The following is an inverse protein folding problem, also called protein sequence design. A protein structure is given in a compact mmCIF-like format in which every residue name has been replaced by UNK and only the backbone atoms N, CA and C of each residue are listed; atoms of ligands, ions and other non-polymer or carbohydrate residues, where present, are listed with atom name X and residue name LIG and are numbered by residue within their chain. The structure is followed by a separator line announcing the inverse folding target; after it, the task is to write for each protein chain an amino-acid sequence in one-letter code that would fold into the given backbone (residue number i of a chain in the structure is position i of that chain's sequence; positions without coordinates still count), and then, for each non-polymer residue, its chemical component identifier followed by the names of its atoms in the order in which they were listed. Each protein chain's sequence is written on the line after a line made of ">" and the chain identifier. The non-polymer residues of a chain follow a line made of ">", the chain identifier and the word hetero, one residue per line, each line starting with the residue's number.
data_IF_872591232750
#
_entry.id   IF_872591232750
#
_cell.length_a   1.000
_cell.length_b   1.000
_cell.length_c   1.000
_cell.angle_alpha   90.00
_cell.angle_beta   90.00
_cell.angle_gamma   90.00
#
_symmetry.space_group_name_H-M   'P 1'
#
loop_
_entity.id
_entity.type
_entity.pdbx_description
1 polymer ?
#
# COMPACT_ATOMS: atom_id res chain seq x y z
N UNK A 1 -9.65 26.39 -5.59
CA UNK A 1 -9.00 25.82 -5.93
C UNK A 1 -8.79 26.15 -7.26
N UNK A 2 -7.27 25.33 -8.27
CA UNK A 2 -6.69 25.93 -9.64
C UNK A 2 -7.17 24.63 -10.49
N UNK A 3 -7.11 24.73 -11.66
CA UNK A 3 -7.56 23.93 -12.61
C UNK A 3 -6.14 24.50 -12.98
N UNK A 4 -4.93 24.05 -13.25
CA UNK A 4 -3.60 24.03 -13.76
C UNK A 4 -3.60 23.92 -15.05
N UNK A 5 -4.76 23.03 -15.92
CA UNK A 5 -4.53 22.96 -17.25
C UNK A 5 -5.36 24.29 -18.00
N UNK A 6 -6.57 24.99 -17.46
CA UNK A 6 -6.92 26.00 -17.74
C UNK A 6 -6.90 27.13 -17.14
N UNK A 7 -5.98 27.19 -15.79
CA UNK A 7 -5.95 28.71 -15.06
C UNK A 7 -7.43 28.98 -14.50
N UNK A 8 -8.27 28.24 -14.61
CA UNK A 8 -9.13 28.13 -14.34
C UNK A 8 -9.48 28.29 -12.61
N UNK A 9 -10.06 29.76 -11.85
CA UNK A 9 -9.83 29.76 -10.51
C UNK A 9 -11.74 29.68 -9.84
N UNK A 10 -11.56 28.41 -8.86
CA UNK A 10 -12.79 28.34 -8.14
C UNK A 10 -12.27 28.66 -6.74
N UNK A 11 -12.95 29.67 -5.65
CA UNK A 11 -12.89 29.75 -4.84
C UNK A 11 -14.67 29.43 -3.90
N UNK A 12 -13.96 28.72 -2.77
CA UNK A 12 -14.84 28.56 -2.06
C UNK A 12 -15.36 28.97 -0.42
N UNK A 13 -16.42 29.05 -0.54
CA UNK A 13 -16.81 29.71 1.11
C UNK A 13 -16.09 29.12 2.32
N UNK A 14 -15.89 30.03 3.21
CA UNK A 14 -15.22 29.40 4.32
C UNK A 14 -16.42 28.53 5.25
N UNK A 15 -16.73 27.67 5.74
CA UNK A 15 -16.86 26.63 6.46
C UNK A 15 -16.53 26.10 7.81
N UNK A 16 -17.77 26.25 8.64
CA UNK A 16 -17.04 24.79 10.06
C UNK A 16 -17.80 23.34 9.81
N UNK A 17 -16.24 22.96 10.42
CA UNK A 17 -16.28 21.48 10.39
C UNK A 17 -16.96 20.99 11.98
N UNK A 18 -18.13 20.51 12.07
CA UNK A 18 -18.47 19.16 13.16
C UNK A 18 -17.98 18.18 13.06
N UNK A 19 -17.00 17.75 14.00
CA UNK A 19 -16.55 16.18 13.58
C UNK A 19 -17.38 14.62 13.75
N UNK A 20 -18.53 15.01 13.87
CA UNK A 20 -19.47 13.96 13.65
C UNK A 20 -20.26 14.24 12.86
N UNK A 21 -20.39 15.11 11.76
CA UNK A 21 -20.56 15.17 10.26
C UNK A 21 -19.84 15.07 9.70
N UNK A 22 -19.79 14.33 8.53
CA UNK A 22 -18.55 14.39 7.41
C UNK A 22 -18.99 15.74 6.72
N UNK A 23 -17.99 16.85 6.70
CA UNK A 23 -18.09 17.83 5.88
C UNK A 23 -18.64 17.63 4.29
N UNK A 24 -18.61 18.25 3.78
CA UNK A 24 -19.21 18.75 2.48
C UNK A 24 -17.82 18.56 1.74
N UNK A 25 -18.44 17.67 0.97
CA UNK A 25 -17.03 17.44 -0.60
C UNK A 25 -17.87 18.54 -1.08
N UNK A 26 -16.29 19.23 -1.49
CA UNK A 26 -16.63 19.82 -2.64
C UNK A 26 -16.57 18.61 -4.02
N UNK A 27 -18.53 18.32 -4.27
CA UNK A 27 -18.63 17.46 -5.56
C UNK A 27 -18.63 18.64 -6.77
N UNK A 28 -17.88 19.47 -6.67
CA UNK A 28 -17.68 19.93 -8.36
C UNK A 28 -16.58 18.84 -9.23
N UNK A 29 -16.73 18.93 -10.00
CA UNK A 29 -15.83 17.61 -11.28
C UNK A 29 -14.70 18.79 -11.05
N UNK A 30 -13.66 18.01 -10.43
CA UNK A 30 -12.44 18.52 -10.15
C UNK A 30 -11.20 18.19 -11.40
N UNK A 31 -10.79 19.36 -11.93
CA UNK A 31 -9.68 19.07 -12.87
C UNK A 31 -8.67 17.46 -12.89
N UNK A 32 -8.28 16.79 -13.89
CA UNK A 32 -7.16 15.98 -14.04
C UNK A 32 -5.80 16.48 -12.98
N UNK A 33 -5.79 17.74 -13.13
CA UNK A 33 -4.62 18.83 -12.65
C UNK A 33 -5.10 20.12 -12.01
N UNK A 34 -4.50 20.35 -10.64
CA UNK A 34 -5.06 20.76 -9.63
C UNK A 34 -4.49 21.54 -8.62
N UNK A 35 -4.82 23.02 -8.08
CA UNK A 35 -3.97 23.07 -6.89
C UNK A 35 -4.95 23.21 -5.89
N UNK A 36 -5.30 23.10 -4.72
CA UNK A 36 -6.19 23.62 -3.51
C UNK A 36 -5.11 24.05 -2.45
N UNK A 37 -5.60 25.22 -2.34
CA UNK A 37 -5.11 26.14 -1.71
C UNK A 37 -6.20 26.42 -0.27
N UNK A 38 -6.13 26.11 1.06
CA UNK A 38 -7.15 26.10 2.16
C UNK A 38 -6.22 26.69 3.67
N UNK A 39 -7.07 27.64 4.53
CA UNK A 39 -6.54 27.49 5.71
C UNK A 39 -7.16 26.91 6.47
N UNK A 40 -6.92 25.84 7.60
CA UNK A 40 -7.01 25.63 8.92
C UNK A 40 -7.11 25.71 9.66
N UNK A 41 -8.55 25.53 10.77
CA UNK A 41 -8.04 25.49 12.64
C UNK A 41 -8.41 24.52 13.37
N UNK A 42 -7.96 23.70 13.79
CA UNK A 42 -8.79 22.94 14.77
C UNK A 42 -9.32 23.05 15.67
N UNK A 43 -10.77 23.07 16.71
CA UNK A 43 -10.95 23.84 17.41
C UNK A 43 -11.11 22.79 18.68
N UNK A 44 -11.28 21.64 18.56
CA UNK A 44 -11.60 20.65 19.82
C UNK A 44 -10.26 20.14 20.73
N UNK A 45 -9.63 19.56 20.06
CA UNK A 45 -7.76 19.37 19.88
C UNK A 45 -7.65 18.31 19.40
N UNK A 46 -8.09 17.51 18.68
CA UNK A 46 -8.08 15.93 18.66
C UNK A 46 -8.26 15.34 17.60
N UNK A 47 -8.58 16.08 16.49
CA UNK A 47 -9.46 15.11 15.19
C UNK A 47 -8.61 15.34 14.18
N UNK A 48 -7.48 16.19 14.17
CA UNK A 48 -7.35 16.48 12.50
C UNK A 48 -8.06 17.03 11.43
N UNK A 49 -7.57 17.08 10.44
CA UNK A 49 -8.04 17.18 9.12
C UNK A 49 -8.17 16.44 8.14
N UNK A 50 -9.34 15.55 7.32
CA UNK A 50 -9.45 15.04 6.11
C UNK A 50 -10.08 15.72 5.01
N UNK A 51 -9.36 16.10 3.88
CA UNK A 51 -9.40 16.16 3.07
C UNK A 51 -9.14 15.17 1.67
N UNK A 52 -10.71 15.45 1.10
CA UNK A 52 -11.03 14.16 0.04
C UNK A 52 -11.11 14.82 -1.38
N UNK A 53 -10.54 14.06 -1.93
CA UNK A 53 -10.45 14.59 -3.76
C UNK A 53 -9.62 13.49 -4.30
N UNK A 54 -10.32 13.20 -5.64
CA UNK A 54 -10.32 12.45 -6.92
C UNK A 54 -11.36 11.39 -6.78
N UNK A 55 -12.45 12.10 -5.86
CA UNK A 55 -13.79 11.32 -5.89
C UNK A 55 -14.53 11.08 -6.74
N UNK A 56 -14.70 9.23 -6.85
CA UNK A 56 -15.23 8.64 -8.15
C UNK A 56 -16.63 8.07 -6.95
N UNK A 57 -16.55 7.53 -5.84
CA UNK A 57 -17.29 7.16 -4.86
C UNK A 57 -17.00 7.06 -3.91
N UNK A 58 -18.20 6.29 -2.54
CA UNK A 58 -17.10 5.91 -1.38
C UNK A 58 -16.68 5.05 -1.41
N UNK A 59 -16.38 4.13 -2.09
CA UNK A 59 -15.19 3.17 -2.47
C UNK A 59 -13.88 3.59 -2.97
N UNK A 60 -13.92 4.34 -3.84
CA UNK A 60 -13.31 4.74 -5.07
C UNK A 60 -12.60 6.45 -4.82
N UNK A 61 -11.76 6.81 -3.78
CA UNK A 61 -11.14 8.23 -3.65
C UNK A 61 -10.07 8.60 -3.34
N UNK A 62 -9.48 9.26 -2.84
CA UNK A 62 -8.46 9.84 -2.82
C UNK A 62 -8.11 10.65 -1.00
N UNK A 63 -7.67 10.61 0.04
CA UNK A 63 -7.65 11.99 0.78
C UNK A 63 -6.35 11.87 1.42
N UNK A 64 -6.18 13.35 2.03
CA UNK A 64 -4.75 13.69 2.61
C UNK A 64 -5.58 14.04 4.13
N UNK A 65 -5.12 13.31 5.15
CA UNK A 65 -5.41 12.82 6.20
C UNK A 65 -4.28 13.88 7.27
N UNK A 66 -4.49 14.77 7.58
CA UNK A 66 -3.58 15.67 8.53
C UNK A 66 -3.96 15.53 10.11
N UNK A 67 -3.00 14.86 10.57
CA UNK A 67 -3.50 14.47 12.27
C UNK A 67 -4.52 12.94 12.29
N UNK A 68 -3.88 12.58 11.47
CA UNK A 68 -4.48 10.49 11.95
C UNK A 68 -4.52 10.22 13.14
N UNK A 69 -3.88 9.08 12.82
CA UNK A 69 -3.64 7.74 14.19
C UNK A 69 -3.49 8.68 15.36
N UNK A 70 -4.57 9.04 16.20
CA UNK A 70 -4.65 9.91 17.82
C UNK A 70 -3.70 11.24 17.46
N UNK A 71 -4.67 12.01 16.10
CA UNK A 71 -3.09 13.16 15.65
C UNK A 71 -1.42 12.83 15.78
N UNK A 72 -1.09 11.67 15.66
CA UNK A 72 0.35 11.52 14.96
C UNK A 72 0.71 11.83 13.60
N UNK A 73 0.13 11.61 12.81
CA UNK A 73 0.65 11.36 11.33
C UNK A 73 -0.37 12.51 10.52
N UNK A 74 0.31 12.54 9.89
CA UNK A 74 -0.05 12.95 7.89
C UNK A 74 0.08 12.00 6.78
N UNK A 75 -1.01 12.00 6.21
CA UNK A 75 -0.98 10.64 4.93
C UNK A 75 -1.79 10.98 4.37
N UNK A 76 -1.14 10.57 2.98
CA UNK A 76 -1.84 11.07 1.49
C UNK A 76 -2.31 9.28 1.60
N UNK A 77 -3.76 9.07 1.19
CA UNK A 77 -4.62 7.66 1.18
C UNK A 77 -5.31 7.66 -0.09
N UNK A 78 -5.04 6.28 -1.01
CA UNK A 78 -5.87 5.75 -1.72
C UNK A 78 -6.94 4.73 -1.30
N UNK A 79 -8.30 4.95 -1.42
CA UNK A 79 -9.06 3.40 -1.57
C UNK A 79 -9.63 3.68 -2.77
N UNK A 80 -9.55 2.18 -3.19
CA UNK A 80 -9.95 1.11 -4.41
C UNK A 80 -10.85 0.30 -3.45
N UNK A 81 -12.01 0.21 -3.91
CA UNK A 81 -12.89 -0.70 -3.76
C UNK A 81 -12.97 -0.89 -2.17
N UNK A 82 -12.85 0.45 -1.32
CA UNK A 82 -13.06 0.42 -0.01
C UNK A 82 -12.03 0.01 0.55
N UNK A 83 -10.94 -0.59 -0.48
CA UNK A 83 -9.49 -0.91 0.68
C UNK A 83 -8.79 0.20 0.72
N UNK A 84 -8.43 0.79 1.60
CA UNK A 84 -7.54 1.97 2.15
C UNK A 84 -5.85 1.39 1.83
N UNK A 85 -4.99 1.87 1.02
CA UNK A 85 -3.95 2.15 1.38
C UNK A 85 -2.94 3.71 1.45
N UNK A 86 -2.08 3.28 2.52
CA UNK A 86 -0.65 4.63 2.35
C UNK A 86 -0.29 5.01 1.26
N UNK A 87 0.18 5.97 0.63
CA UNK A 87 0.59 6.26 -0.14
C UNK A 87 1.98 6.70 0.04
N UNK A 88 1.82 7.69 1.42
CA UNK A 88 2.78 8.48 1.52
C UNK A 88 2.51 8.17 3.55
N UNK A 89 3.43 8.36 4.36
CA UNK A 89 2.57 8.48 5.77
C UNK A 89 3.83 9.35 6.80
N UNK A 90 3.66 10.15 7.17
CA UNK A 90 5.12 11.39 7.69
C UNK A 90 4.43 11.43 9.07
N UNK A 91 5.48 11.88 10.40
CA UNK A 91 5.09 12.39 11.68
C UNK A 91 4.37 13.69 11.32
N UNK A 92 3.20 13.69 12.43
CA UNK A 92 2.67 15.47 12.18
C UNK A 92 0.80 15.36 12.96
N UNK A 93 1.59 16.45 13.75
CA UNK A 93 0.06 16.60 14.70
C UNK A 93 -0.41 17.85 14.31
N UNK A 94 -1.55 18.02 14.24
CA UNK A 94 -2.34 19.43 14.29
C UNK A 94 -2.41 19.82 15.72
N UNK A 95 -2.47 21.18 16.04
CA UNK A 95 -2.24 21.78 17.75
C UNK A 95 -3.88 22.36 17.43
N UNK A 96 -4.84 22.50 18.45
CA UNK A 96 -5.60 23.19 18.50
C UNK A 96 -5.45 24.57 18.52
N UNK A 97 -6.66 25.35 18.34
CA UNK A 97 -6.57 26.79 17.75
C UNK A 97 -4.91 27.27 17.23
N UNK A 98 -4.30 26.36 16.56
CA UNK A 98 -3.64 27.20 15.28
C UNK A 98 -4.25 26.98 14.04
N UNK A 99 -3.76 28.21 13.23
CA UNK A 99 -3.97 28.18 11.84
C UNK A 99 -2.94 27.80 11.30
N UNK A 100 -3.21 26.57 10.16
CA UNK A 100 -2.49 26.24 8.62
C UNK A 100 -2.70 26.47 7.67
N UNK A 101 -1.62 26.98 6.92
CA UNK A 101 -1.57 27.32 5.73
C UNK A 101 -1.52 25.64 4.88
N UNK A 102 -2.41 25.06 4.29
CA UNK A 102 -2.31 23.93 2.89
C UNK A 102 -2.24 24.04 2.02
N UNK A 103 -1.62 23.14 1.10
CA UNK A 103 -1.36 23.37 -0.86
C UNK A 103 -1.46 21.77 -0.86
N UNK A 104 -2.21 20.91 -1.93
CA UNK A 104 -2.14 19.73 -2.30
C UNK A 104 -2.21 20.15 -3.61
N UNK A 105 -1.12 19.74 -4.84
CA UNK A 105 -1.01 19.86 -5.92
C UNK A 105 -1.62 18.56 -6.31
N UNK A 106 -2.37 18.22 -7.36
CA UNK A 106 -2.27 17.09 -8.37
C UNK A 106 -1.98 17.35 -9.64
N UNK A 107 -1.41 16.69 -9.59
CA UNK A 107 -0.40 16.71 -11.36
C UNK A 107 0.09 15.26 -12.06
N UNK A 108 -0.82 14.90 -12.76
CA UNK A 108 -0.86 13.46 -13.72
C UNK A 108 -1.03 12.77 -12.25
N UNK A 109 0.25 12.01 -12.29
CA UNK A 109 0.64 10.96 -11.03
C UNK A 109 0.85 11.02 -9.87
N UNK A 110 1.62 12.32 -9.75
CA UNK A 110 2.59 13.34 -8.77
C UNK A 110 1.41 13.58 -8.00
N UNK A 111 1.31 13.54 -6.39
CA UNK A 111 0.86 14.36 -5.71
C UNK A 111 1.69 14.64 -4.46
N UNK A 112 1.41 15.94 -4.58
CA UNK A 112 2.08 17.02 -3.63
C UNK A 112 1.37 17.70 -2.49
N UNK A 113 1.48 17.58 -1.09
CA UNK A 113 1.32 18.36 -0.53
C UNK A 113 2.45 19.19 0.53
N UNK A 114 1.77 20.35 0.79
CA UNK A 114 2.49 21.42 1.92
C UNK A 114 1.67 21.52 2.72
N UNK A 115 2.77 22.12 4.17
CA UNK A 115 2.34 22.31 5.27
C UNK A 115 2.66 24.29 5.45
N UNK A 116 2.38 25.05 5.69
CA UNK A 116 3.20 26.18 5.76
C UNK A 116 4.14 26.50 5.25
N UNK A 117 3.73 26.34 3.82
CA UNK A 117 4.22 26.88 2.82
C UNK A 117 5.75 25.72 2.57
N UNK A 118 6.02 24.62 3.37
CA UNK A 118 6.74 24.24 3.21
C UNK A 118 6.45 22.51 2.70
N UNK A 119 7.31 22.25 1.77
CA UNK A 119 6.76 20.83 0.92
C UNK A 119 6.95 19.45 2.27
N UNK A 120 6.00 19.12 2.31
CA UNK A 120 5.76 18.15 3.63
C UNK A 120 5.68 16.53 2.91
N UNK A 121 5.08 16.57 1.60
CA UNK A 121 4.62 14.99 1.59
C UNK A 121 4.61 15.17 0.08
N UNK A 122 5.48 14.30 -1.02
CA UNK A 122 5.47 13.89 -2.16
C UNK A 122 5.37 12.36 -2.44
N UNK A 123 4.49 12.25 -3.32
CA UNK A 123 4.07 10.75 -3.92
C UNK A 123 4.20 10.85 -5.42
N UNK A 124 4.98 9.55 -5.86
CA UNK A 124 4.24 9.70 -7.09
C UNK A 124 3.85 7.96 -7.28
N UNK A 125 2.94 8.42 -7.91
CA UNK A 125 1.32 6.84 -8.41
C UNK A 125 2.03 6.23 -9.04
N UNK A 126 2.55 5.27 -9.07
CA UNK A 126 2.97 3.70 -9.81
C UNK A 126 1.73 3.12 -10.25
N UNK A 127 1.39 3.04 -11.09
CA UNK A 127 -0.09 1.81 -12.04
C UNK A 127 0.64 0.52 -10.83
N UNK A 128 -0.59 -0.01 -10.40
CA UNK A 128 -0.50 -1.36 -9.66
C UNK A 128 0.61 -2.37 -10.95
N UNK A 129 1.45 -2.50 -10.76
CA UNK A 129 1.48 -3.65 -11.88
C UNK A 129 1.51 -4.80 -10.81
N UNK A 130 1.07 -6.20 -11.47
CA UNK A 130 1.15 -7.13 -10.95
C UNK A 130 2.63 -7.51 -10.33
N UNK A 131 3.41 -7.55 -9.92
CA UNK A 131 4.88 -8.21 -9.35
C UNK A 131 4.74 -9.38 -9.86
N UNK A 132 6.08 -10.12 -10.74
CA UNK A 132 6.06 -11.66 -10.93
C UNK A 132 5.86 -12.39 -9.60
N UNK A 133 6.39 -11.75 -8.93
CA UNK A 133 6.07 -12.56 -7.49
C UNK A 133 6.31 -11.58 -6.42
N UNK A 134 5.74 -11.90 -5.13
CA UNK A 134 6.11 -10.94 -3.52
C UNK A 134 6.67 -11.85 -2.82
N UNK A 135 7.63 -11.73 -2.59
CA UNK A 135 8.88 -12.67 -1.24
C UNK A 135 8.96 -11.75 -0.45
N UNK A 136 8.95 -12.38 0.81
CA UNK A 136 9.39 -12.13 2.18
C UNK A 136 10.80 -13.47 2.82
N UNK A 137 11.30 -13.14 3.45
CA UNK A 137 12.30 -14.06 3.87
C UNK A 137 12.88 -14.04 5.36
N UNK A 138 12.63 -15.06 6.44
CA UNK A 138 12.80 -15.01 7.64
C UNK A 138 14.02 -16.29 7.96
N UNK A 139 14.63 -15.80 9.19
CA UNK A 139 15.14 -17.37 9.43
C UNK A 139 14.56 -18.13 11.05
N UNK A 140 14.59 -19.00 11.70
CA UNK A 140 13.98 -19.55 12.54
C UNK A 140 15.51 -19.97 13.28
N UNK A 141 15.53 -19.12 14.33
CA UNK A 141 17.04 -19.07 15.06
C UNK A 141 17.19 -20.40 15.58
N UNK A 142 16.05 -21.00 16.05
CA UNK A 142 16.44 -22.11 17.15
C UNK A 142 16.53 -23.60 16.20
N UNK A 143 16.52 -23.51 15.29
CA UNK A 143 17.03 -24.96 14.35
C UNK A 143 17.92 -24.34 12.93
N UNK A 144 18.25 -23.05 13.19
CA UNK A 144 18.60 -22.11 11.61
C UNK A 144 18.19 -22.59 10.13
N UNK A 145 17.19 -22.57 10.49
CA UNK A 145 16.32 -22.65 8.93
C UNK A 145 16.07 -21.15 8.47
N UNK A 146 15.93 -21.46 6.99
CA UNK A 146 15.08 -20.45 6.59
C UNK A 146 13.73 -20.22 6.01
N UNK A 147 13.18 -19.10 6.23
CA UNK A 147 12.02 -19.04 5.30
C UNK A 147 11.47 -18.95 4.61
N UNK A 148 11.22 -19.27 3.04
CA UNK A 148 10.89 -17.67 2.24
C UNK A 148 9.20 -17.98 1.76
N UNK A 149 9.01 -17.08 2.25
CA UNK A 149 7.44 -16.78 1.64
C UNK A 149 7.06 -16.24 0.79
N UNK A 150 6.26 -16.84 -0.70
CA UNK A 150 6.31 -16.08 -2.14
C UNK A 150 4.81 -16.33 -2.62
N UNK A 151 4.30 -15.14 -3.04
CA UNK A 151 2.86 -15.11 -3.23
C UNK A 151 3.03 -14.83 -5.28
N UNK A 152 2.82 -16.04 -5.90
CA UNK A 152 2.61 -15.72 -7.37
C UNK A 152 0.92 -15.20 -7.71
N UNK A 153 0.46 -13.71 -7.98
CA UNK A 153 -0.83 -13.58 -8.45
C UNK A 153 -1.43 -14.12 -10.06
N UNK A 154 0.28 -14.21 -10.77
CA UNK A 154 -0.32 -14.20 -12.29
C UNK A 154 -1.42 -15.92 -12.35
N UNK A 155 -1.77 -16.22 -13.92
CA UNK A 155 -2.01 -17.21 -14.03
C UNK A 155 -0.56 -18.00 -14.81
N UNK A 156 0.09 -17.34 -14.98
CA UNK A 156 0.81 -18.45 -14.90
C UNK A 156 2.43 -18.88 -14.40
N UNK A 157 3.11 -19.90 -14.25
CA UNK A 157 4.09 -20.26 -13.34
C UNK A 157 5.39 -19.15 -13.50
N UNK A 158 5.83 -18.82 -12.30
CA UNK A 158 7.15 -17.94 -12.58
C UNK A 158 8.08 -19.08 -11.92
N UNK A 159 9.27 -18.87 -13.05
CA UNK A 159 10.48 -19.51 -12.75
C UNK A 159 11.37 -18.27 -12.60
N UNK A 160 12.23 -18.66 -11.16
CA UNK A 160 12.85 -17.40 -11.53
C UNK A 160 14.46 -18.20 -9.98
N UNK A 161 15.32 -17.60 -9.91
CA UNK A 161 16.61 -17.91 -9.15
C UNK A 161 16.17 -17.03 -7.70
N UNK A 162 16.87 -17.83 -6.73
CA UNK A 162 17.25 -17.31 -4.93
C UNK A 162 18.16 -17.85 -4.58
N UNK A 163 18.87 -16.85 -4.55
CA UNK A 163 19.99 -16.39 -3.78
C UNK A 163 19.95 -15.97 -2.75
N UNK A 164 20.64 -16.69 -2.01
CA UNK A 164 20.72 -16.86 -0.70
C UNK A 164 22.40 -16.46 0.22
N UNK A 165 22.39 -15.08 0.19
CA UNK A 165 24.29 -14.77 0.34
C UNK A 165 24.77 -15.04 1.74
N UNK A 166 23.69 -15.05 2.58
CA UNK A 166 24.48 -15.46 4.14
C UNK A 166 23.88 -17.02 4.38
N UNK A 167 23.88 -17.84 3.71
CA UNK A 167 23.66 -19.50 4.16
C UNK A 167 24.99 -19.87 4.19
N UNK A 168 25.71 -20.35 5.14
CA UNK A 168 26.78 -20.81 5.20
C UNK A 168 26.96 -22.75 4.76
N UNK A 169 25.54 -23.29 4.45
CA UNK A 169 25.43 -24.60 4.02
C UNK A 169 25.55 -24.82 2.53
N UNK A 170 26.61 -25.74 1.80
CA UNK A 170 26.50 -25.66 0.40
C UNK A 170 25.47 -27.05 0.36
N UNK A 171 24.49 -27.78 0.52
CA UNK A 171 23.75 -28.88 0.86
C UNK A 171 22.55 -27.93 1.34
N UNK A 172 21.63 -28.37 1.34
CA UNK A 172 19.88 -28.19 1.56
C UNK A 172 18.77 -28.64 1.46
N UNK A 173 18.13 -29.14 2.45
CA UNK A 173 16.63 -29.87 2.32
C UNK A 173 15.50 -29.02 2.40
N UNK A 174 14.90 -28.35 1.09
CA UNK A 174 13.70 -27.80 1.55
C UNK A 174 12.51 -28.42 1.21
N UNK A 175 11.60 -28.55 2.21
CA UNK A 175 10.19 -28.46 2.67
C UNK A 175 9.37 -27.35 1.72
N UNK A 176 9.05 -27.81 0.69
CA UNK A 176 7.25 -26.90 0.38
C UNK A 176 6.48 -26.81 0.36
N UNK A 177 5.35 -26.01 0.90
CA UNK A 177 4.12 -25.89 1.01
C UNK A 177 3.49 -25.10 0.53
N UNK A 178 2.92 -25.73 -0.69
CA UNK A 178 2.19 -25.17 -1.64
C UNK A 178 0.67 -24.99 -1.97
N UNK A 179 -0.11 -23.73 -1.45
CA UNK A 179 -1.61 -23.47 -1.48
C UNK A 179 -2.01 -22.90 -2.74
N UNK A 180 -2.66 -23.44 -3.65
CA UNK A 180 -3.27 -22.93 -5.26
C UNK A 180 -4.69 -22.72 -5.06
N UNK A 181 -4.58 -20.97 -5.60
CA UNK A 181 -6.23 -20.65 -5.92
C UNK A 181 -7.07 -21.79 -5.96
N UNK A 182 -7.06 -22.41 -7.38
CA UNK A 182 -7.57 -24.00 -8.18
C UNK A 182 -8.24 -25.10 -6.71
N UNK A 183 -7.38 -24.80 -5.54
CA UNK A 183 -7.55 -25.85 -4.45
C UNK A 183 -8.97 -24.90 -3.98
N UNK A 184 -9.30 -24.03 -4.15
CA UNK A 184 -10.33 -23.03 -3.19
C UNK A 184 -11.36 -22.78 -4.17
N UNK A 185 -11.54 -22.70 -5.60
CA UNK A 185 -11.68 -21.67 -6.59
C UNK A 185 -13.43 -22.05 -6.71
N UNK A 186 -13.90 -23.39 -6.99
CA UNK A 186 -15.09 -23.88 -6.75
C UNK A 186 -15.98 -24.01 -5.55
N UNK A 187 -15.48 -23.71 -4.36
CA UNK A 187 -15.98 -23.31 -3.23
C UNK A 187 -16.56 -22.06 -3.28
N UNK A 188 -18.35 -22.16 -2.79
CA UNK A 188 -19.35 -21.33 -2.96
C UNK A 188 -18.60 -20.10 -2.03
N UNK A 189 -18.07 -19.71 -1.46
CA UNK A 189 -17.93 -18.68 -0.17
C UNK A 189 -16.48 -17.98 -0.50
N UNK A 190 -15.56 -19.14 -1.50
CA UNK A 190 -14.43 -18.36 -2.45
C UNK A 190 -15.05 -16.69 -2.68
N UNK A 191 -13.62 -16.04 -2.40
CA UNK A 191 -12.32 -15.96 -1.64
C UNK A 191 -12.20 -16.20 0.07
N UNK A 192 -13.49 -16.24 0.66
CA UNK A 192 -13.53 -16.37 2.19
C UNK A 192 -13.51 -17.61 2.41
N UNK A 193 -12.86 -18.76 1.96
CA UNK A 193 -12.82 -20.22 2.39
C UNK A 193 -11.61 -20.58 3.36
N UNK A 194 -11.50 -21.24 4.20
CA UNK A 194 -10.55 -21.42 4.63
C UNK A 194 -10.04 -23.24 4.26
N UNK A 195 -9.31 -23.65 3.79
CA UNK A 195 -8.77 -25.24 3.37
C UNK A 195 -7.40 -25.49 4.58
N UNK A 196 -7.25 -26.82 4.16
CA UNK A 196 -6.12 -27.43 4.43
C UNK A 196 -5.58 -28.47 3.25
N UNK A 197 -6.33 -28.31 2.29
CA UNK A 197 -5.24 -28.54 1.00
C UNK A 197 -4.33 -27.82 0.90
N UNK A 198 -3.21 -28.59 0.90
CA UNK A 198 -1.62 -28.13 0.87
C UNK A 198 -1.00 -29.01 0.02
N UNK A 199 -0.43 -28.46 -0.98
CA UNK A 199 0.14 -29.68 -1.62
C UNK A 199 2.13 -29.67 -0.86
N UNK A 200 2.78 -30.65 -0.72
CA UNK A 200 3.87 -30.98 -0.69
C UNK A 200 4.50 -31.40 -1.09
N UNK A 201 6.20 -30.92 -1.08
CA UNK A 201 7.03 -30.93 -1.62
C UNK A 201 8.78 -31.15 -0.94
N UNK A 202 9.27 -32.23 -1.15
CA UNK A 202 10.37 -32.07 -0.74
C UNK A 202 11.69 -32.31 -1.36
N UNK A 203 12.53 -31.18 -1.37
CA UNK A 203 13.74 -31.27 -2.75
C UNK A 203 15.07 -31.09 -1.79
N UNK A 204 16.18 -31.56 -2.47
CA UNK A 204 17.33 -31.76 -1.86
C UNK A 204 18.04 -30.80 -3.04
N UNK A 205 18.72 -29.79 -2.57
CA UNK A 205 19.77 -28.92 -3.30
C UNK A 205 20.60 -28.79 -2.96
N UNK A 206 21.82 -29.02 -4.01
CA UNK A 206 23.34 -28.56 -3.69
C UNK A 206 23.14 -27.19 -4.02
N UNK A 207 24.00 -26.12 -3.33
CA UNK A 207 24.16 -24.79 -3.35
C UNK A 207 25.20 -24.33 -3.79
N UNK A 208 25.28 -23.84 -5.15
CA UNK A 208 26.90 -24.00 -5.87
C UNK A 208 27.60 -22.91 -5.14
N UNK A 209 28.92 -23.01 -4.47
CA UNK A 209 29.77 -22.66 -3.72
C UNK A 209 30.14 -20.64 -4.73
N UNK A 210 29.00 -20.77 -5.67
CA UNK A 210 29.37 -19.54 -6.32
C UNK A 210 28.09 -19.21 -6.47
N UNK A 211 27.72 -17.92 -5.68
CA UNK A 211 26.62 -17.52 -5.87
C UNK A 211 25.19 -17.81 -4.90
N UNK A 212 25.39 -19.04 -4.13
CA UNK A 212 24.35 -19.55 -2.93
C UNK A 212 23.04 -19.44 -3.52
N UNK A 213 22.48 -20.25 -4.83
CA UNK A 213 21.51 -19.99 -5.30
C UNK A 213 20.76 -21.35 -5.60
N UNK A 214 19.85 -20.98 -5.97
CA UNK A 214 18.63 -22.56 -6.59
C UNK A 214 17.67 -21.70 -7.64
N UNK A 215 17.20 -22.60 -8.15
CA UNK A 215 16.00 -22.48 -9.21
C UNK A 215 14.56 -22.97 -8.57
N UNK A 216 13.74 -22.35 -8.46
CA UNK A 216 12.51 -22.75 -8.15
C UNK A 216 11.57 -22.02 -8.95
N UNK A 217 10.27 -22.76 -9.67
CA UNK A 217 9.11 -22.83 -10.15
C UNK A 217 7.88 -22.52 -9.48
N UNK A 218 7.39 -21.19 -9.20
CA UNK A 218 6.16 -20.99 -8.00
C UNK A 218 4.84 -21.01 -8.94
N UNK A 219 4.20 -22.15 -8.41
CA UNK A 219 2.76 -22.28 -9.59
C UNK A 219 1.89 -21.15 -9.29
N UNK A 220 0.77 -20.49 -10.91
CA UNK A 220 -0.03 -20.15 -10.82
C UNK A 220 -0.49 -20.06 -9.56
N UNK A 221 -1.35 -18.52 -9.58
CA UNK A 221 -2.14 -18.02 -8.11
C UNK A 221 -2.23 -18.69 -6.50
N UNK A 222 -0.50 -18.89 -6.43
CA UNK A 222 -0.12 -19.65 -5.28
C UNK A 222 0.61 -18.77 -4.65
N UNK A 223 0.51 -18.94 -3.18
CA UNK A 223 1.26 -18.96 -1.80
C UNK A 223 1.92 -20.06 -1.65
N UNK A 224 3.16 -20.32 -1.66
CA UNK A 224 4.56 -21.38 -1.45
C UNK A 224 5.43 -20.57 -0.21
N UNK A 225 5.28 -21.70 0.44
CA UNK A 225 6.55 -21.26 1.88
C UNK A 225 7.32 -22.45 1.43
N UNK A 226 8.40 -22.09 1.48
CA UNK A 226 10.13 -22.85 1.21
C UNK A 226 10.51 -23.05 2.59
N UNK A 227 11.02 -24.11 3.24
CA UNK A 227 11.47 -24.52 4.50
C UNK A 227 13.01 -25.30 4.04
N UNK A 228 13.70 -24.21 4.46
CA UNK A 228 15.40 -24.70 4.02
C UNK A 228 15.87 -25.13 5.48
N UNK A 229 16.67 -26.31 5.08
CA UNK A 229 17.21 -26.75 6.19
C UNK A 229 18.54 -27.34 6.55
#
# INVERSE_FOLDING_TARGET
>A
MCDDDTGKVTCFSDREVAADKIPVLLKENAPQNFTLKFHAKELEGYKGFRVYFAWKNDENRMSWVLGGWENQDAALVEEIGGKGCFLTQSQFSVEKNREYDFMLHVSGNRLEGWINQELFQSVELVPIETEPLYVTASRDKAVDDIIIKAVNLREVPFETTIELDDMEKTECLCDAYILLESSCREHPDFPGVETASIKRQTKYFSISETGKTFQWIFEPQSVTVLRLK
#
